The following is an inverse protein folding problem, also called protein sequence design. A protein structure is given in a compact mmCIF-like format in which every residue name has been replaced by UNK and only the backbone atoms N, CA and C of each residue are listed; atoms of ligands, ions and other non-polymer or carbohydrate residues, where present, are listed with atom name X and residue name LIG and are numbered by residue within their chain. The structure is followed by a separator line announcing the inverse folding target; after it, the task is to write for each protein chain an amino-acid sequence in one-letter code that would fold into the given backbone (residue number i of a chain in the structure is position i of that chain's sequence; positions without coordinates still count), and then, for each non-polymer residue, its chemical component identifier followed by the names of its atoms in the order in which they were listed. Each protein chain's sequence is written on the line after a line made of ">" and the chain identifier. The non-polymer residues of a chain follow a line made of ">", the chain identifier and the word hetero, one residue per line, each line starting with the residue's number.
data_IF_329953217493
#
_entry.id   IF_329953217493
#
_cell.length_a   1.000
_cell.length_b   1.000
_cell.length_c   1.000
_cell.angle_alpha   90.00
_cell.angle_beta   90.00
_cell.angle_gamma   90.00
#
_symmetry.space_group_name_H-M   'P 1'
#
loop_
_entity.id
_entity.type
_entity.pdbx_description
1 polymer ?
#
# COMPACT_ATOMS: atom_id res chain seq x y z
N UNK A 1 2.69 -15.54 -11.72
CA UNK A 1 3.69 -15.84 -11.04
C UNK A 1 3.68 -16.75 -10.45
N UNK A 2 5.18 -17.32 -11.05
CA UNK A 2 5.73 -18.64 -10.84
C UNK A 2 6.03 -19.06 -9.47
N UNK A 3 5.35 -20.39 -8.72
CA UNK A 3 5.52 -21.05 -7.40
C UNK A 3 6.79 -21.14 -6.59
N UNK A 4 6.40 -20.86 -5.02
CA UNK A 4 7.69 -20.60 -4.53
C UNK A 4 7.77 -22.38 -4.37
N UNK A 5 8.95 -22.90 -4.92
CA UNK A 5 8.91 -24.55 -4.81
C UNK A 5 9.50 -25.07 -3.46
N UNK A 6 9.26 -26.15 -2.68
CA UNK A 6 10.32 -26.44 -1.48
C UNK A 6 11.06 -26.96 -1.90
N UNK A 7 12.39 -26.07 -0.69
CA UNK A 7 11.99 -25.76 0.74
C UNK A 7 11.53 -24.63 0.82
N UNK A 8 11.58 -23.89 -0.40
CA UNK A 8 11.47 -22.16 0.23
C UNK A 8 9.74 -22.04 0.09
N UNK A 9 8.80 -22.38 -0.14
CA UNK A 9 7.31 -22.55 -0.15
C UNK A 9 7.15 -23.22 1.06
N UNK A 10 7.48 -23.88 1.80
CA UNK A 10 7.24 -24.64 2.96
C UNK A 10 7.39 -23.34 4.25
N UNK A 11 8.68 -22.54 3.94
CA UNK A 11 8.85 -21.44 4.87
C UNK A 11 7.95 -20.42 4.47
N UNK A 12 7.47 -20.04 3.05
CA UNK A 12 6.71 -19.13 2.82
C UNK A 12 5.35 -19.33 3.66
N UNK A 13 4.93 -20.46 3.26
CA UNK A 13 3.53 -21.35 4.37
C UNK A 13 3.66 -20.79 5.33
N UNK A 14 4.92 -21.11 6.20
CA UNK A 14 4.99 -20.82 7.88
C UNK A 14 4.63 -19.67 8.31
N UNK A 15 5.86 -18.59 7.14
CA UNK A 15 5.57 -17.15 7.54
C UNK A 15 4.08 -16.98 7.47
N UNK A 16 3.00 -17.06 6.84
CA UNK A 16 2.03 -16.36 6.28
C UNK A 16 1.22 -17.16 7.37
N UNK A 17 1.20 -18.34 7.67
CA UNK A 17 0.41 -18.60 9.40
C UNK A 17 0.76 -18.17 10.77
N UNK A 18 2.38 -18.02 11.16
CA UNK A 18 3.00 -16.80 12.10
C UNK A 18 2.22 -15.29 11.79
N UNK A 19 2.46 -14.98 10.64
CA UNK A 19 1.72 -13.75 10.14
C UNK A 19 0.17 -13.36 10.69
N UNK A 20 -0.82 -14.64 10.31
CA UNK A 20 -2.41 -14.50 10.61
C UNK A 20 -2.18 -14.64 12.18
N UNK A 21 -1.48 -15.74 13.11
CA UNK A 21 -1.27 -15.71 14.36
C UNK A 21 -0.80 -14.13 14.77
N UNK A 22 -0.60 -13.36 14.04
CA UNK A 22 -0.01 -11.89 14.61
C UNK A 22 1.50 -12.19 15.27
N UNK A 23 2.10 -13.24 15.09
CA UNK A 23 3.47 -13.48 15.17
C UNK A 23 4.12 -13.15 14.09
N UNK A 24 4.93 -11.32 14.14
CA UNK A 24 5.42 -10.84 13.35
C UNK A 24 6.96 -11.66 13.51
N UNK A 25 7.69 -11.66 14.30
CA UNK A 25 9.08 -12.26 14.78
C UNK A 25 9.32 -13.17 13.95
N UNK A 26 8.01 -14.37 14.03
CA UNK A 26 8.13 -15.58 13.75
C UNK A 26 8.12 -15.80 12.12
N UNK A 27 7.15 -15.07 12.03
CA UNK A 27 6.83 -14.86 10.55
C UNK A 27 8.29 -14.23 9.91
N UNK A 28 9.22 -13.12 10.34
CA UNK A 28 9.68 -12.64 9.70
C UNK A 28 11.07 -13.60 9.60
N UNK A 29 11.38 -14.28 10.82
CA UNK A 29 12.05 -15.38 10.92
C UNK A 29 12.04 -16.58 10.01
N UNK A 30 10.64 -16.87 9.58
CA UNK A 30 10.84 -17.86 8.56
C UNK A 30 10.69 -17.32 6.87
N UNK A 31 10.53 -16.14 6.86
CA UNK A 31 10.82 -15.22 5.54
C UNK A 31 12.64 -14.80 5.66
N UNK A 32 13.08 -15.35 6.40
CA UNK A 32 14.52 -14.99 6.61
C UNK A 32 15.26 -15.94 5.98
N UNK A 33 14.58 -17.58 6.13
CA UNK A 33 15.29 -18.29 5.98
C UNK A 33 14.72 -19.39 4.22
N UNK A 34 14.05 -18.11 3.23
CA UNK A 34 13.63 -18.74 2.12
C UNK A 34 15.12 -18.19 1.73
N UNK A 35 15.37 -18.90 0.61
CA UNK A 35 16.78 -19.04 -0.14
C UNK A 35 16.82 -17.41 -0.94
N UNK A 36 18.23 -16.74 -1.11
CA UNK A 36 18.34 -15.66 -1.61
C UNK A 36 18.20 -15.69 -2.82
N UNK A 37 17.76 -16.68 -3.71
CA UNK A 37 17.10 -16.35 -4.89
C UNK A 37 15.45 -15.85 -5.12
N UNK A 38 15.17 -16.17 -4.39
CA UNK A 38 13.61 -15.96 -3.76
C UNK A 38 13.14 -15.03 -2.34
N UNK A 39 14.36 -14.64 -2.02
CA UNK A 39 14.40 -12.83 -0.98
C UNK A 39 13.52 -12.14 -2.16
N UNK A 40 14.05 -12.18 -3.42
CA UNK A 40 12.94 -10.75 -4.04
C UNK A 40 11.99 -11.44 -4.78
N UNK A 41 11.50 -12.46 -4.99
CA UNK A 41 9.96 -13.04 -4.63
C UNK A 41 9.00 -12.12 -4.84
N UNK A 42 8.13 -12.01 -5.35
CA UNK A 42 6.95 -10.59 -4.95
C UNK A 42 6.17 -11.58 -4.56
N UNK A 43 5.74 -12.42 -3.89
CA UNK A 43 4.73 -13.26 -2.61
C UNK A 43 5.72 -12.48 -1.20
N UNK A 44 7.11 -12.99 -1.33
CA UNK A 44 8.06 -12.97 0.08
C UNK A 44 7.95 -10.92 0.28
N UNK A 45 7.66 -10.44 -0.75
CA UNK A 45 8.37 -9.09 -0.46
C UNK A 45 6.94 -8.44 -0.12
N UNK A 46 5.78 -8.87 -0.66
CA UNK A 46 4.33 -8.41 -0.31
C UNK A 46 3.72 -8.87 1.10
N UNK A 47 4.34 -10.48 1.72
CA UNK A 47 4.51 -10.07 2.99
C UNK A 47 5.08 -9.65 3.67
N UNK A 48 6.41 -9.57 3.71
CA UNK A 48 7.53 -8.53 4.01
C UNK A 48 6.68 -7.37 4.39
N UNK A 49 6.16 -6.61 3.42
CA UNK A 49 5.74 -5.75 3.72
C UNK A 49 4.77 -5.61 4.68
N UNK A 50 3.63 -6.41 4.52
CA UNK A 50 2.27 -6.33 5.31
C UNK A 50 2.83 -6.69 7.11
N UNK A 51 3.76 -7.04 7.30
CA UNK A 51 4.18 -7.86 8.83
C UNK A 51 5.13 -6.41 9.50
N UNK A 52 6.09 -5.97 8.70
CA UNK A 52 5.99 -4.55 8.34
C UNK A 52 5.95 -3.42 8.68
N UNK A 53 4.27 -3.34 8.35
CA UNK A 53 3.60 -2.00 8.49
C UNK A 53 3.22 -2.44 9.43
N UNK A 54 2.29 -3.82 9.99
CA UNK A 54 1.72 -4.29 10.96
C UNK A 54 2.13 -3.70 11.90
N UNK A 55 3.73 -4.12 12.27
CA UNK A 55 4.36 -3.99 13.37
C UNK A 55 4.91 -2.68 13.34
N UNK A 56 4.81 -1.47 12.46
CA UNK A 56 5.03 -0.56 12.78
C UNK A 56 6.20 0.11 12.35
N UNK A 57 7.51 -1.16 11.17
CA UNK A 57 8.82 -1.00 11.43
C UNK A 57 8.66 -0.23 9.48
N UNK A 58 8.35 1.00 9.44
CA UNK A 58 8.10 1.55 8.37
C UNK A 58 9.43 2.03 7.79
N UNK A 59 10.03 1.77 8.01
CA UNK A 59 11.66 1.70 7.64
C UNK A 59 12.09 0.26 6.73
N UNK A 60 11.31 -0.92 7.42
CA UNK A 60 11.90 -2.20 6.63
C UNK A 60 10.31 -2.35 5.99
N UNK A 61 9.32 -1.36 5.69
CA UNK A 61 7.95 -1.64 4.94
C UNK A 61 8.45 -0.68 3.57
N UNK A 62 9.16 0.15 3.85
CA UNK A 62 9.70 1.55 2.49
C UNK A 62 10.81 -0.07 1.94
N UNK A 63 11.38 -0.62 2.52
CA UNK A 63 12.76 -1.00 1.51
C UNK A 63 11.42 -2.31 0.92
N UNK A 64 10.88 -3.56 1.61
CA UNK A 64 10.19 -4.16 0.84
C UNK A 64 9.30 -3.74 0.08
N UNK A 65 8.29 -2.59 -0.04
CA UNK A 65 7.87 -2.04 -0.95
C UNK A 65 8.64 -1.17 -1.83
N UNK A 66 9.68 -0.85 -1.82
CA UNK A 66 10.86 -0.39 -3.15
C UNK A 66 11.16 -1.61 -3.96
N UNK A 67 11.49 -2.73 -3.09
CA UNK A 67 12.20 -3.79 -3.69
C UNK A 67 10.69 -4.86 -4.85
N UNK A 68 9.82 -4.48 -4.14
CA UNK A 68 8.48 -4.75 -5.07
C UNK A 68 8.08 -4.56 -6.52
N UNK A 69 8.45 -2.55 -6.62
CA UNK A 69 8.44 -2.12 -7.12
C UNK A 69 9.42 -2.39 -8.33
N UNK A 70 10.61 -2.94 -7.87
CA UNK A 70 11.80 -3.73 -8.91
C UNK A 70 11.80 -4.87 -8.97
N UNK A 71 10.95 -6.01 -8.71
CA UNK A 71 10.38 -7.08 -9.13
C UNK A 71 9.16 -7.28 -10.18
N UNK A 72 8.15 -6.28 -9.77
CA UNK A 72 7.00 -6.46 -10.43
C UNK A 72 6.56 -4.69 -10.59
N UNK A 73 7.28 -3.98 -11.91
CA UNK A 73 7.05 -2.72 -12.33
C UNK A 73 5.61 -2.52 -12.39
N UNK A 74 5.27 -3.25 -13.26
CA UNK A 74 4.18 -3.05 -13.75
C UNK A 74 2.90 -3.38 -13.07
N UNK A 75 2.76 -3.51 -11.67
CA UNK A 75 1.57 -3.87 -10.81
C UNK A 75 2.05 -2.61 -9.72
N UNK A 76 0.56 -1.99 -9.34
CA UNK A 76 0.43 -0.82 -8.31
C UNK A 76 0.67 -1.01 -7.44
N UNK A 77 0.90 -2.20 -6.87
CA UNK A 77 0.71 -2.83 -5.05
C UNK A 77 2.08 -2.00 -4.35
N UNK A 78 3.35 -2.25 -4.90
CA UNK A 78 4.60 -1.79 -4.40
C UNK A 78 4.72 -0.33 -4.73
N UNK A 79 3.87 0.69 -5.61
CA UNK A 79 3.69 2.28 -5.36
C UNK A 79 2.79 2.44 -4.18
N UNK A 80 1.79 1.86 -4.29
CA UNK A 80 0.79 1.83 -3.30
C UNK A 80 1.44 1.63 -1.72
N UNK A 81 2.24 0.70 -1.56
CA UNK A 81 2.87 0.09 -0.55
C UNK A 81 3.67 1.02 0.32
N UNK A 82 4.89 1.61 -1.26
CA UNK A 82 5.81 2.60 -1.10
C UNK A 82 4.93 4.10 -0.08
N UNK A 83 4.24 4.62 -0.92
CA UNK A 83 3.62 5.76 -0.57
C UNK A 83 3.13 5.41 0.80
N UNK A 84 2.45 4.58 1.07
CA UNK A 84 2.12 4.41 2.70
C UNK A 84 3.16 4.34 3.56
N UNK A 85 4.32 3.38 3.43
CA UNK A 85 5.42 3.55 4.58
C UNK A 85 5.97 5.21 4.45
N UNK A 86 5.97 6.06 3.08
CA UNK A 86 7.01 7.02 3.15
C UNK A 86 6.13 7.97 3.85
N UNK A 87 4.83 7.65 3.81
CA UNK A 87 4.25 8.75 5.40
C UNK A 87 4.41 8.62 6.64
N UNK A 88 4.78 7.54 6.78
CA UNK A 88 5.41 6.79 8.45
C UNK A 88 6.68 7.05 7.99
N UNK A 89 7.60 6.69 7.54
CA UNK A 89 9.32 6.90 8.01
C UNK A 89 9.47 8.05 8.56
N UNK A 90 10.43 7.96 9.18
CA UNK A 90 10.58 9.36 10.37
C UNK A 90 11.60 10.59 9.74
N UNK A 91 11.95 9.81 8.31
CA UNK A 91 12.39 10.48 7.30
C UNK A 91 11.52 11.59 6.38
N UNK A 92 10.51 10.70 6.24
CA UNK A 92 9.21 11.09 5.15
C UNK A 92 8.40 11.45 5.58
N UNK A 93 7.04 11.59 4.86
CA UNK A 93 5.81 12.64 5.65
C UNK A 93 4.67 12.44 4.02
N UNK A 94 3.85 13.09 4.66
CA UNK A 94 2.72 13.23 3.80
C UNK A 94 2.82 14.15 2.28
N UNK A 95 3.82 15.21 2.21
CA UNK A 95 4.61 15.93 1.07
C UNK A 95 5.34 14.76 0.33
N UNK A 96 6.28 13.81 0.76
CA UNK A 96 6.82 13.21 0.27
C UNK A 96 6.15 12.05 -0.89
N UNK A 97 4.89 11.32 0.60
CA UNK A 97 4.27 10.15 0.18
C UNK A 97 3.37 10.63 -2.02
N UNK A 98 2.83 12.04 -0.92
CA UNK A 98 2.23 12.30 -2.56
C UNK A 98 3.09 12.82 -3.59
N UNK A 99 3.91 13.15 -3.38
CA UNK A 99 4.89 13.72 -4.84
C UNK A 99 5.64 12.02 -5.33
N UNK A 100 5.85 10.96 -4.58
CA UNK A 100 6.11 9.84 -4.96
C UNK A 100 4.76 9.28 -5.51
N UNK A 101 3.66 8.98 -4.98
CA UNK A 101 2.34 7.95 -5.81
C UNK A 101 1.68 9.26 -7.01
N UNK A 102 1.73 10.35 -7.04
CA UNK A 102 1.24 10.90 -7.68
C UNK A 102 1.73 10.64 -9.73
N UNK A 103 3.10 10.43 -9.67
CA UNK A 103 3.12 9.71 -11.18
C UNK A 103 2.34 8.22 -11.08
N UNK A 104 2.52 7.79 -10.36
CA UNK A 104 1.74 6.34 -10.34
C UNK A 104 0.11 6.09 -11.09
N UNK A 105 -0.10 7.50 -10.38
CA UNK A 105 -1.75 7.99 -11.41
C UNK A 105 -1.76 7.63 -12.72
N UNK A 106 -0.87 7.98 -13.51
CA UNK A 106 -0.26 8.21 -14.73
C UNK A 106 0.00 6.67 -15.28
N UNK A 107 0.63 5.83 -14.49
CA UNK A 107 1.44 4.37 -14.96
C UNK A 107 -0.07 3.92 -14.57
N UNK A 108 -0.81 4.13 -13.90
CA UNK A 108 -1.51 3.00 -13.45
C UNK A 108 -2.84 3.57 -13.31
N UNK A 109 -3.80 3.99 -14.67
CA UNK A 109 -4.88 5.07 -14.50
C UNK A 109 -6.27 4.39 -13.77
N UNK A 110 -6.60 3.05 -14.34
CA UNK A 110 -7.25 1.83 -13.77
C UNK A 110 -7.12 1.59 -12.34
N UNK A 111 -6.37 2.49 -11.90
CA UNK A 111 -6.22 1.69 -10.29
C UNK A 111 -6.74 2.56 -9.24
N UNK A 112 -8.07 2.46 -9.16
CA UNK A 112 -8.96 3.17 -7.85
C UNK A 112 -8.68 4.13 -6.52
N UNK A 113 -7.51 2.87 -6.14
CA UNK A 113 -7.01 2.71 -5.09
C UNK A 113 -5.86 4.14 -4.82
N UNK A 114 -5.02 4.27 -5.86
CA UNK A 114 -3.86 5.22 -5.87
C UNK A 114 -4.53 6.58 -5.82
N UNK A 115 -5.62 6.72 -6.62
CA UNK A 115 -6.52 7.65 -6.84
C UNK A 115 -7.01 8.44 -5.08
N UNK A 116 -7.73 7.60 -4.93
CA UNK A 116 -8.40 7.84 -2.99
C UNK A 116 -7.01 7.85 -2.42
N UNK A 117 -6.21 7.35 -2.31
CA UNK A 117 -5.06 7.73 -1.41
C UNK A 117 -4.08 8.80 -1.80
N UNK A 118 -4.36 9.29 -3.10
CA UNK A 118 -3.96 10.75 -3.24
C UNK A 118 -4.72 11.68 -2.87
N UNK A 119 -5.85 11.44 -3.13
CA UNK A 119 -7.08 12.77 -2.39
C UNK A 119 -7.10 12.40 -0.81
N UNK A 120 -6.67 11.36 -0.05
CA UNK A 120 -6.48 11.18 1.74
C UNK A 120 -5.19 12.40 1.86
N UNK A 121 -3.98 12.36 1.32
CA UNK A 121 -2.64 12.49 1.72
C UNK A 121 -3.13 14.39 1.24
N UNK A 122 -3.92 14.81 0.07
CA UNK A 122 -4.15 16.22 -0.26
C UNK A 122 -5.39 16.78 0.84
N UNK A 123 -5.73 15.74 0.91
CA UNK A 123 -6.63 16.32 2.56
C UNK A 123 -6.52 17.02 3.68
N UNK A 124 -5.53 15.72 3.89
CA UNK A 124 -4.32 15.73 5.77
C UNK A 124 -3.51 16.90 5.15
N UNK A 125 -3.16 17.83 3.69
CA UNK A 125 -2.24 18.66 3.53
C UNK A 125 -3.01 20.23 3.69
N UNK A 126 -4.25 19.88 3.97
CA UNK A 126 -5.31 21.07 3.47
C UNK A 126 -5.58 21.32 2.18
N UNK A 127 -4.63 20.71 1.17
CA UNK A 127 -5.31 20.91 -0.64
C UNK A 127 -6.66 20.67 -0.90
N UNK A 128 -7.91 20.88 -0.05
CA UNK A 128 -8.88 20.71 -0.78
C UNK A 128 -9.46 20.53 -2.13
N UNK A 129 -8.85 21.24 -2.65
CA UNK A 129 -9.51 21.59 -4.18
C UNK A 129 -8.82 20.01 -4.65
N UNK A 130 -7.72 19.72 -4.92
CA UNK A 130 -6.94 19.02 -5.15
C UNK A 130 -7.34 17.13 -4.81
N UNK A 131 -7.94 17.23 -3.36
CA UNK A 131 -8.39 16.31 -2.98
C UNK A 131 -9.77 15.73 -3.37
N UNK A 132 -10.52 16.82 -3.40
CA UNK A 132 -11.44 16.65 -4.72
C UNK A 132 -11.42 16.07 -5.79
N UNK A 133 -10.66 16.81 -6.46
CA UNK A 133 -9.96 16.07 -8.07
C UNK A 133 -9.72 14.19 -7.98
N UNK A 134 -8.96 14.43 -7.12
CA UNK A 134 -8.32 13.43 -6.61
C UNK A 134 -9.71 11.78 -6.45
N UNK A 135 -10.28 12.55 -5.08
CA UNK A 135 -11.24 11.64 -4.94
C UNK A 135 -12.76 11.61 -6.38
N UNK A 136 -12.88 12.42 -6.68
CA UNK A 136 -14.01 12.24 -8.31
C UNK A 136 -13.40 11.14 -8.96
N UNK A 137 -11.76 11.60 -9.30
CA UNK A 137 -11.26 10.25 -10.21
C UNK A 137 -11.53 8.89 -9.60
N UNK A 138 -10.93 9.06 -8.04
CA UNK A 138 -11.59 7.57 -7.63
C UNK A 138 -12.76 6.87 -7.66
N UNK A 139 -13.98 7.64 -7.35
CA UNK A 139 -14.88 7.50 -7.74
C UNK A 139 -15.10 7.18 -9.50
N UNK A 140 -14.78 7.67 -10.06
CA UNK A 140 -15.09 7.29 -11.94
C UNK A 140 -14.50 5.93 -11.97
N UNK A 141 -13.09 5.79 -11.08
CA UNK A 141 -12.50 4.63 -11.75
C UNK A 141 -13.28 3.21 -10.77
N UNK A 142 -13.28 3.36 -9.50
CA UNK A 142 -12.85 2.21 -8.47
C UNK A 142 -14.85 2.06 -8.51
N UNK A 143 -15.95 2.78 -8.50
CA UNK A 143 -17.30 2.80 -8.45
C UNK A 143 -17.95 3.80 -7.42
N UNK A 144 -19.31 4.16 -7.24
CA UNK A 144 -19.59 5.33 -6.60
C UNK A 144 -19.73 4.51 -5.12
N UNK A 145 -20.17 3.34 -4.81
CA UNK A 145 -20.82 2.51 -3.67
C UNK A 145 -19.78 2.82 -2.74
N UNK A 146 -18.75 1.62 -3.61
CA UNK A 146 -17.34 1.22 -2.83
C UNK A 146 -16.59 2.15 -2.71
N UNK A 147 -15.96 3.46 -3.46
CA UNK A 147 -15.66 4.97 -2.76
C UNK A 147 -16.01 5.23 -2.31
N UNK A 148 -17.81 5.33 -1.48
CA UNK A 148 -18.00 6.57 -0.65
C UNK A 148 -17.83 5.84 0.66
N UNK A 149 -18.21 4.25 0.92
CA UNK A 149 -18.16 3.84 1.35
C UNK A 149 -16.52 3.80 2.28
N UNK A 150 -15.69 3.44 1.38
CA UNK A 150 -14.18 3.41 1.84
C UNK A 150 -13.88 5.57 2.48
N UNK A 151 -14.51 5.88 1.80
CA UNK A 151 -14.36 7.24 2.10
C UNK A 151 -14.42 8.20 3.20
N UNK A 152 -16.31 7.62 3.59
CA UNK A 152 -16.58 7.88 5.03
C UNK A 152 -15.96 7.02 5.98
N UNK A 153 -14.88 6.59 6.13
CA UNK A 153 -14.43 5.16 7.07
C UNK A 153 -13.13 5.72 7.13
N UNK A 154 -12.41 7.01 6.36
CA UNK A 154 -11.25 7.18 6.50
C UNK A 154 -11.37 8.64 6.77
N UNK A 155 -10.69 8.36 8.28
CA UNK A 155 -10.31 9.83 8.57
C UNK A 155 -9.28 11.30 8.28
N UNK A 156 -8.47 10.69 6.96
CA UNK A 156 -7.76 11.40 5.93
C UNK A 156 -8.90 12.36 5.40
N UNK A 157 -10.41 11.86 5.30
CA UNK A 157 -11.21 12.67 4.59
C UNK A 157 -12.56 13.44 4.87
N UNK A 158 -11.91 13.54 6.33
CA UNK A 158 -12.96 13.72 7.67
C UNK A 158 -13.46 15.47 7.06
N UNK A 159 -12.69 16.12 6.36
CA UNK A 159 -12.64 17.52 5.66
C UNK A 159 -13.60 17.53 4.44
N UNK A 160 -13.98 16.40 3.89
CA UNK A 160 -14.94 16.24 2.71
C UNK A 160 -16.02 15.45 3.32
N UNK A 161 -16.16 15.01 4.31
CA UNK A 161 -17.46 14.16 4.30
C UNK A 161 -18.67 14.64 4.53
N UNK A 162 -19.14 16.08 4.72
CA UNK A 162 -19.82 16.31 4.10
C UNK A 162 -20.82 16.67 2.70
N UNK A 163 -19.72 16.51 1.71
CA UNK A 163 -19.74 16.74 0.92
C UNK A 163 -20.23 15.15 0.50
N UNK A 164 -18.91 14.00 0.76
CA UNK A 164 -19.55 12.88 0.17
C UNK A 164 -21.00 11.98 0.79
N UNK A 165 -21.49 12.50 1.78
CA UNK A 165 -22.37 11.60 2.04
C UNK A 165 -23.74 12.39 1.51
N UNK A 166 -23.81 13.37 0.70
CA UNK A 166 -24.50 13.85 -0.40
C UNK A 166 -24.56 13.36 -1.63
N UNK A 167 -23.32 12.58 -2.12
CA UNK A 167 -23.55 12.35 -3.30
C UNK A 167 -24.74 10.94 -3.49
N UNK A 168 -24.86 10.85 -4.58
CA UNK A 168 -26.25 10.20 -4.66
C UNK A 168 -25.13 8.40 -5.39
#
# INVERSE_FOLDING_TARGET
>A
MKPLLPPDGHAFNAAVGWHELGNHNEAIAELASISASNQKHPAVLELRWMICAEAKKWSDALIAAQNLIEAVPAEPAGWLHCAYALRRVSSGGLQQALAFLQPAAEKFPDEPVIAFNLACYACQLDQLDEARIWLKRAFDIGGKKKIKAMALCDDDLKPLWPEIEKLK
#
